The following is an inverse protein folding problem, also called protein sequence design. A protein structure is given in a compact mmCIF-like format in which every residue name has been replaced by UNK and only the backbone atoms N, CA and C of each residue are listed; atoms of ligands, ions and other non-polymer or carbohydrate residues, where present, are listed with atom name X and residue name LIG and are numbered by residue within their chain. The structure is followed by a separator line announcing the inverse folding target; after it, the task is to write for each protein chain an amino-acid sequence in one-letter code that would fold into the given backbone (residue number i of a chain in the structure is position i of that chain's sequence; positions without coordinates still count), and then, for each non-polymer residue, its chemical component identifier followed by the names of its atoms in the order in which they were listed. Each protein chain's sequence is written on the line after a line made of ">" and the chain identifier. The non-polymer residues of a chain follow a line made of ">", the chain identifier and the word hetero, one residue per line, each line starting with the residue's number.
data_IF_549543984735
#
_entry.id   IF_549543984735
#
_cell.length_a   1.000
_cell.length_b   1.000
_cell.length_c   1.000
_cell.angle_alpha   90.00
_cell.angle_beta   90.00
_cell.angle_gamma   90.00
#
_symmetry.space_group_name_H-M   'P 1'
#
loop_
_entity.id
_entity.type
_entity.pdbx_description
1 polymer ?
#
# COMPACT_ATOMS: atom_id res chain seq x y z
N UNK A 1 7.01 20.65 13.08
CA UNK A 1 7.61 21.84 12.36
C UNK A 1 6.55 23.31 13.21
N UNK A 2 7.04 23.49 14.23
CA UNK A 2 6.79 24.52 15.59
C UNK A 2 6.44 25.75 14.50
N UNK A 3 5.88 26.73 15.55
CA UNK A 3 5.79 28.28 15.11
C UNK A 3 7.37 28.77 15.40
N UNK A 4 8.04 28.96 15.95
CA UNK A 4 9.39 29.00 15.94
C UNK A 4 10.45 28.69 14.46
N UNK A 5 9.80 27.39 14.40
CA UNK A 5 10.91 27.15 13.16
C UNK A 5 10.08 27.41 12.04
N UNK A 6 9.12 27.88 11.75
CA UNK A 6 8.27 28.54 10.54
C UNK A 6 8.70 29.62 10.59
N UNK A 7 8.79 30.41 11.18
CA UNK A 7 8.95 32.39 11.64
C UNK A 7 10.62 32.38 11.28
N UNK A 8 11.40 31.32 10.87
CA UNK A 8 12.91 31.92 11.08
C UNK A 8 12.70 31.32 9.35
N UNK A 9 12.05 30.83 8.47
CA UNK A 9 11.96 30.27 7.28
C UNK A 9 11.83 31.33 6.53
N UNK A 10 12.05 32.71 6.32
CA UNK A 10 12.06 33.49 5.60
C UNK A 10 11.54 33.58 4.07
N UNK A 11 11.74 32.07 3.47
CA UNK A 11 11.29 32.27 2.30
C UNK A 11 10.79 30.77 2.22
N UNK A 12 10.22 30.38 2.74
CA UNK A 12 9.30 28.88 2.75
C UNK A 12 8.18 29.97 2.20
N UNK A 13 7.59 28.72 0.92
CA UNK A 13 6.21 29.11 0.68
C UNK A 13 5.27 27.87 0.71
N UNK A 14 5.87 26.82 0.83
CA UNK A 14 4.87 25.31 0.95
C UNK A 14 5.67 24.29 1.88
N UNK A 15 5.12 23.30 2.79
CA UNK A 15 5.41 22.57 3.11
C UNK A 15 4.23 21.16 2.85
N UNK A 16 5.00 19.80 2.22
CA UNK A 16 4.48 18.97 1.59
C UNK A 16 4.50 17.82 2.51
N UNK A 17 3.56 17.29 3.52
CA UNK A 17 3.46 15.82 4.28
C UNK A 17 3.41 15.07 3.34
N UNK A 18 4.24 13.94 3.70
CA UNK A 18 4.11 12.57 3.13
C UNK A 18 3.51 11.70 4.14
N UNK A 19 2.53 11.89 3.66
CA UNK A 19 1.01 11.28 4.33
C UNK A 19 0.23 12.06 4.98
N UNK A 20 -1.08 11.60 5.54
CA UNK A 20 -2.25 12.26 5.66
C UNK A 20 -2.10 13.02 6.80
N UNK A 21 -2.07 12.35 8.26
CA UNK A 21 -2.11 13.46 9.43
C UNK A 21 -1.29 14.49 9.35
N UNK A 22 -1.58 15.30 10.49
CA UNK A 22 -0.99 16.84 10.19
C UNK A 22 -0.65 17.25 11.98
N UNK A 23 -0.37 16.64 12.97
CA UNK A 23 -0.48 16.37 14.04
C UNK A 23 0.93 17.51 14.30
N UNK A 24 1.80 16.88 13.23
CA UNK A 24 3.51 17.48 13.60
C UNK A 24 3.74 18.72 12.99
N UNK A 25 2.66 19.75 12.63
CA UNK A 25 2.42 21.04 11.60
C UNK A 25 1.35 21.88 12.39
N UNK A 26 2.21 23.09 12.93
CA UNK A 26 1.38 24.46 13.26
C UNK A 26 0.74 24.75 12.70
N UNK A 27 -0.69 24.28 11.91
CA UNK A 27 -1.24 24.98 10.90
C UNK A 27 -1.42 26.57 10.77
N UNK A 28 -2.35 26.95 12.23
CA UNK A 28 -2.12 28.45 12.29
C UNK A 28 -1.27 28.72 11.91
N UNK A 29 0.20 28.77 12.49
CA UNK A 29 1.26 29.54 12.76
C UNK A 29 1.87 29.27 11.01
N UNK A 30 1.84 28.38 10.59
CA UNK A 30 1.81 28.05 9.39
C UNK A 30 0.90 28.96 7.93
N UNK A 31 -0.49 28.86 8.34
CA UNK A 31 -0.73 30.24 7.83
C UNK A 31 -0.14 31.65 7.83
N UNK A 32 -0.13 31.82 9.19
CA UNK A 32 0.01 33.24 9.56
C UNK A 32 1.26 33.64 9.26
N UNK A 33 2.45 33.03 8.76
CA UNK A 33 3.49 32.75 7.87
C UNK A 33 2.95 32.89 6.44
N UNK A 34 1.84 32.49 6.17
CA UNK A 34 1.79 32.60 4.53
C UNK A 34 2.19 31.39 3.66
N UNK A 35 2.42 30.60 4.36
CA UNK A 35 2.84 29.05 3.94
C UNK A 35 1.95 28.14 3.71
N UNK A 36 1.77 27.82 2.81
CA UNK A 36 0.56 27.12 2.01
C UNK A 36 1.60 25.20 2.65
N UNK A 37 0.34 24.44 3.12
CA UNK A 37 0.42 22.98 3.35
C UNK A 37 -0.68 22.17 2.68
N UNK A 38 0.35 21.18 2.36
CA UNK A 38 -0.29 19.64 1.51
C UNK A 38 0.18 18.69 1.91
N UNK A 39 -0.59 17.98 1.83
CA UNK A 39 -1.03 16.65 2.07
C UNK A 39 -1.27 15.58 1.14
N UNK A 40 -1.41 14.29 0.98
CA UNK A 40 -1.45 13.55 0.88
C UNK A 40 -3.05 12.73 0.75
N UNK A 41 -4.30 13.56 0.77
CA UNK A 41 -5.55 12.77 1.37
C UNK A 41 -5.67 11.95 0.43
N UNK A 42 -6.29 11.13 1.05
CA UNK A 42 -7.10 9.68 -0.27
C UNK A 42 -5.98 8.89 -0.55
N UNK A 43 -4.31 9.37 -0.93
CA UNK A 43 -3.79 8.01 -1.41
C UNK A 43 -2.99 7.11 -1.01
N UNK A 44 -3.57 7.01 0.61
CA UNK A 44 -3.29 5.96 1.25
C UNK A 44 -4.60 4.99 1.23
N UNK A 45 -5.71 5.23 1.18
CA UNK A 45 -7.49 4.89 1.14
C UNK A 45 -7.22 3.63 0.74
N UNK A 46 -6.61 2.67 0.38
CA UNK A 46 -7.12 1.90 -0.33
C UNK A 46 -6.01 0.92 0.26
N UNK A 47 -4.54 0.85 1.02
CA UNK A 47 -3.75 0.88 1.75
C UNK A 47 -4.66 0.60 3.15
N UNK A 48 -5.18 1.21 3.76
CA UNK A 48 -5.96 1.64 4.80
C UNK A 48 -6.96 0.19 5.09
N UNK A 49 -7.63 0.18 3.96
CA UNK A 49 -8.64 0.16 3.78
C UNK A 49 -8.50 -1.81 3.77
N UNK A 50 -7.64 -1.87 2.88
CA UNK A 50 -6.83 -3.35 2.84
C UNK A 50 -6.59 -4.35 4.04
N UNK A 51 -5.81 -3.14 5.14
CA UNK A 51 -5.09 -3.28 6.59
C UNK A 51 -6.79 -3.54 7.54
N UNK A 52 -7.61 -2.79 7.45
CA UNK A 52 -8.98 -3.03 7.70
C UNK A 52 -9.22 -4.35 8.00
N UNK A 53 -9.38 -4.64 6.46
CA UNK A 53 -10.32 -5.93 6.09
C UNK A 53 -9.15 -7.13 6.13
N UNK A 54 -7.61 -6.67 6.86
CA UNK A 54 -6.71 -7.86 7.13
C UNK A 54 -6.99 -8.24 8.71
N UNK A 55 -7.36 -6.95 9.06
CA UNK A 55 -7.64 -7.13 10.74
C UNK A 55 -8.93 -7.64 10.98
N UNK A 56 -9.95 -7.75 10.39
CA UNK A 56 -11.26 -8.06 10.53
C UNK A 56 -10.95 -9.59 10.27
N UNK A 57 -10.28 -9.92 9.32
CA UNK A 57 -9.68 -11.49 9.17
C UNK A 57 -9.00 -12.27 10.09
N UNK A 58 -8.01 -11.55 10.58
CA UNK A 58 -7.46 -11.99 11.20
C UNK A 58 -7.69 -12.46 12.86
N UNK A 59 -8.82 -11.46 12.97
CA UNK A 59 -10.31 -11.83 14.74
C UNK A 59 -10.95 -12.90 14.02
N UNK A 60 -11.68 -12.42 12.80
CA UNK A 60 -12.46 -13.44 12.32
C UNK A 60 -12.20 -15.22 12.02
N UNK A 61 -11.04 -15.73 12.28
CA UNK A 61 -10.24 -16.58 12.18
C UNK A 61 -8.99 -17.20 12.97
N UNK A 62 -9.11 -15.86 13.79
CA UNK A 62 -7.68 -16.69 15.09
C UNK A 62 -6.52 -16.58 13.99
N UNK A 63 -5.88 -16.07 13.18
CA UNK A 63 -5.07 -16.08 12.37
C UNK A 63 -3.59 -15.76 13.19
N UNK A 64 -3.35 -15.05 13.79
CA UNK A 64 -2.64 -14.48 14.60
C UNK A 64 -2.06 -15.44 15.59
N UNK A 65 -3.35 -15.67 16.82
CA UNK A 65 -2.94 -16.51 17.71
C UNK A 65 -2.49 -18.24 17.32
N UNK A 66 -3.24 -18.57 16.01
CA UNK A 66 -2.96 -19.83 15.77
C UNK A 66 -1.28 -19.91 14.99
N UNK A 67 -1.30 -19.02 14.60
CA UNK A 67 0.39 -19.10 13.71
C UNK A 67 1.20 -19.09 15.30
N UNK A 68 1.31 -17.80 16.19
CA UNK A 68 1.90 -18.08 17.47
C UNK A 68 1.99 -19.38 17.91
N UNK A 69 1.16 -19.59 18.50
CA UNK A 69 0.68 -21.21 18.94
C UNK A 69 1.72 -21.88 18.31
N UNK A 70 1.44 -22.18 16.57
CA UNK A 70 1.93 -23.36 16.29
C UNK A 70 3.83 -23.22 16.36
N UNK A 71 4.08 -21.97 16.09
CA UNK A 71 5.33 -21.53 15.86
C UNK A 71 5.81 -22.07 17.62
N UNK A 72 5.24 -21.56 18.56
CA UNK A 72 5.48 -22.32 19.83
C UNK A 72 5.32 -23.67 20.66
N UNK A 73 5.26 -24.35 19.08
CA UNK A 73 5.05 -25.89 19.60
C UNK A 73 3.53 -26.65 19.63
N UNK A 74 2.79 -25.78 19.40
CA UNK A 74 0.82 -26.02 19.83
C UNK A 74 0.88 -27.60 19.00
N UNK A 75 0.34 -28.31 19.31
CA UNK A 75 -0.25 -29.38 19.03
C UNK A 75 -1.51 -29.89 19.17
N UNK A 76 -2.38 -28.63 19.66
CA UNK A 76 -3.30 -29.18 19.96
C UNK A 76 -4.86 -29.59 18.56
N UNK A 77 -5.63 -29.61 19.26
CA UNK A 77 -6.69 -30.04 17.71
C UNK A 77 -6.93 -28.82 16.65
N UNK A 78 -7.69 -28.75 15.96
CA UNK A 78 -7.41 -27.39 15.23
C UNK A 78 -8.90 -26.88 15.78
N UNK A 79 -9.63 -27.26 16.13
CA UNK A 79 -11.19 -26.54 16.75
C UNK A 79 -10.36 -25.96 17.81
N UNK A 80 -9.56 -25.69 18.83
CA UNK A 80 -8.64 -24.96 19.43
C UNK A 80 -8.93 -23.45 18.64
N UNK A 81 -8.69 -23.35 17.43
CA UNK A 81 -8.65 -21.89 16.82
C UNK A 81 -9.99 -21.82 16.21
N UNK A 82 -11.14 -22.19 16.08
CA UNK A 82 -12.13 -22.30 15.84
C UNK A 82 -12.58 -20.55 15.83
N UNK A 83 -12.73 -20.18 14.21
CA UNK A 83 -13.34 -18.86 13.95
C UNK A 83 -14.54 -18.81 13.23
N UNK A 84 -14.82 -17.63 13.30
CA UNK A 84 -16.31 -17.45 12.24
C UNK A 84 -16.16 -17.03 10.94
N UNK A 85 -17.43 -17.35 9.91
CA UNK A 85 -17.19 -17.06 8.80
C UNK A 85 -17.80 -15.57 8.64
N UNK A 86 -16.92 -15.11 7.52
CA UNK A 86 -17.68 -13.54 7.45
C UNK A 86 -18.74 -13.52 6.28
N UNK A 87 -19.42 -14.50 5.41
CA UNK A 87 -20.29 -14.49 4.75
C UNK A 87 -21.65 -14.48 5.83
N UNK A 88 -22.82 -13.45 5.52
CA UNK A 88 -23.46 -13.66 6.16
C UNK A 88 -23.64 -12.64 7.79
N UNK A 89 -21.90 -12.13 7.63
CA UNK A 89 -22.24 -11.06 9.42
C UNK A 89 -22.74 -9.63 8.39
N UNK A 90 -22.43 -9.02 9.77
CA UNK A 90 -22.57 -7.53 10.10
C UNK A 90 -21.46 -6.87 10.02
N UNK A 91 -21.21 -5.70 9.10
CA UNK A 91 -20.03 -4.79 9.30
C UNK A 91 -20.69 -3.29 9.24
N UNK A 92 -20.49 -2.82 10.44
CA UNK A 92 -20.56 -1.71 11.04
C UNK A 92 -19.56 -0.97 10.41
N UNK A 93 -20.11 0.11 10.30
CA UNK A 93 -18.92 1.79 9.23
C UNK A 93 -19.09 2.67 9.74
N UNK A 94 -18.49 3.38 10.88
CA UNK A 94 -18.21 4.68 11.61
C UNK A 94 -17.03 5.63 10.48
N UNK A 95 -18.00 6.57 9.85
CA UNK A 95 -17.36 7.17 8.73
C UNK A 95 -17.24 6.64 7.44
N UNK A 96 -17.98 7.39 6.34
CA UNK A 96 -18.49 6.74 5.42
C UNK A 96 -17.43 7.65 4.02
N UNK A 97 -15.93 8.05 4.55
CA UNK A 97 -15.52 8.70 3.73
C UNK A 97 -14.19 8.00 3.13
N UNK A 98 -13.08 7.99 2.09
CA UNK A 98 -12.56 7.33 1.11
C UNK A 98 -12.16 6.36 1.74
N UNK A 99 -11.83 5.79 3.18
CA UNK A 99 -11.21 4.51 3.44
C UNK A 99 -12.68 3.70 3.75
N UNK A 100 -13.91 4.16 4.40
CA UNK A 100 -15.22 3.89 4.52
C UNK A 100 -15.50 2.82 3.57
N UNK A 101 -15.99 3.91 2.11
CA UNK A 101 -16.14 3.49 0.92
C UNK A 101 -15.71 2.16 0.40
N UNK A 102 -14.05 2.24 0.68
CA UNK A 102 -13.38 1.07 -0.16
C UNK A 102 -13.12 0.26 0.90
N UNK A 103 -13.62 0.11 2.14
CA UNK A 103 -13.62 -1.59 3.37
C UNK A 103 -14.57 -2.05 3.04
N UNK A 104 -16.42 -0.93 3.13
CA UNK A 104 -17.26 -1.44 2.09
C UNK A 104 -17.34 -2.02 0.98
N UNK A 105 -16.72 -1.92 -0.08
CA UNK A 105 -16.60 -2.41 -1.12
C UNK A 105 -16.22 -3.67 -1.08
N UNK A 106 -15.17 -3.93 -0.44
CA UNK A 106 -14.34 -5.25 -0.05
C UNK A 106 -15.34 -6.70 1.00
N UNK A 107 -15.63 -5.85 1.51
CA UNK A 107 -17.33 -6.62 2.74
C UNK A 107 -18.23 -7.22 1.95
N UNK A 108 -18.72 -6.02 1.13
CA UNK A 108 -19.85 -6.81 0.03
C UNK A 108 -19.17 -7.36 -1.16
N UNK A 109 -18.08 -7.87 -1.51
CA UNK A 109 -17.65 -9.00 -1.52
C UNK A 109 -17.12 -10.09 -1.23
N UNK A 110 -17.18 -10.04 0.15
CA UNK A 110 -17.09 -11.04 1.54
C UNK A 110 -18.55 -10.97 1.50
N UNK A 111 -19.57 -11.54 1.04
CA UNK A 111 -21.42 -11.16 1.23
C UNK A 111 -21.39 -10.95 2.77
N UNK A 112 -21.11 -10.02 3.50
CA UNK A 112 -21.28 -9.48 4.55
C UNK A 112 -22.97 -8.37 3.99
N UNK A 113 -23.49 -8.24 5.26
CA UNK A 113 -24.11 -6.95 5.01
C UNK A 113 -23.50 -6.04 5.82
N UNK A 114 -23.53 -4.49 5.04
CA UNK A 114 -22.56 -3.47 5.46
C UNK A 114 -24.10 -2.49 5.40
N UNK A 115 -23.64 -1.73 7.00
CA UNK A 115 -23.93 -0.41 7.63
C UNK A 115 -23.39 1.02 7.33
N UNK A 116 -23.40 2.08 7.46
CA UNK A 116 -22.69 2.56 7.73
C UNK A 116 -23.40 4.42 8.10
N UNK A 117 -22.71 4.76 9.48
CA UNK A 117 -22.81 6.54 10.20
C UNK A 117 -22.38 7.24 9.90
N UNK A 118 -22.39 8.40 8.76
CA UNK A 118 -21.55 9.19 8.68
C UNK A 118 -22.53 10.63 8.66
N UNK A 119 -22.73 11.84 9.89
CA UNK A 119 -23.23 12.65 9.69
C UNK A 119 -23.35 13.47 8.35
N UNK A 120 -22.57 13.60 7.99
CA UNK A 120 -21.22 14.65 6.66
C UNK A 120 -21.90 13.86 5.48
N UNK A 121 -22.17 12.57 5.55
CA UNK A 121 -22.70 12.38 3.92
C UNK A 121 -24.40 11.73 3.81
N UNK A 122 -24.64 12.40 2.81
CA UNK A 122 -26.36 12.03 2.60
C UNK A 122 -26.81 10.48 2.71
N UNK A 123 -27.56 10.01 3.37
CA UNK A 123 -28.14 8.30 3.10
C UNK A 123 -28.29 8.21 1.71
N UNK A 124 -28.69 8.73 0.69
CA UNK A 124 -28.81 8.36 -0.65
C UNK A 124 -27.67 8.02 -0.94
N UNK A 125 -26.84 8.84 -0.80
CA UNK A 125 -25.07 8.46 -1.42
C UNK A 125 -24.41 7.30 -0.58
N UNK A 126 -24.91 7.05 0.79
CA UNK A 126 -24.32 5.35 1.13
C UNK A 126 -25.48 4.37 0.12
N UNK A 127 -26.65 4.52 0.49
CA UNK A 127 -27.47 3.96 -0.14
C UNK A 127 -26.72 3.38 -2.00
N UNK A 128 -26.79 4.25 -2.49
CA UNK A 128 -26.13 3.72 -3.97
C UNK A 128 -25.18 2.91 -3.78
N UNK A 129 -24.22 2.94 -2.79
CA UNK A 129 -23.25 1.81 -2.76
C UNK A 129 -23.73 0.53 -2.69
N UNK A 130 -24.67 0.47 -2.21
CA UNK A 130 -25.41 -1.09 -1.59
C UNK A 130 -24.91 -1.22 -0.56
N UNK A 131 -24.97 -0.19 0.82
CA UNK A 131 -24.58 -0.27 1.82
C UNK A 131 -25.90 0.70 3.01
N UNK A 132 -25.95 0.24 3.67
CA UNK A 132 -27.68 0.73 4.42
C UNK A 132 -26.79 1.79 5.41
N UNK A 133 -27.38 3.20 5.36
CA UNK A 133 -27.60 4.28 6.23
C UNK A 133 -28.40 3.87 7.54
N UNK A 134 -27.34 4.41 8.95
CA UNK A 134 -27.97 4.07 10.06
C UNK A 134 -27.15 5.29 11.29
N UNK A 135 -27.63 5.22 11.98
CA UNK A 135 -27.09 6.09 13.19
C UNK A 135 -26.44 5.30 13.92
N UNK A 136 -25.57 5.90 15.24
CA UNK A 136 -24.46 5.30 15.85
C UNK A 136 -25.09 3.97 16.60
N UNK A 137 -26.44 4.36 16.89
CA UNK A 137 -26.91 3.30 18.35
C UNK A 137 -27.14 1.69 17.49
N UNK A 138 -28.08 2.11 16.47
CA UNK A 138 -27.99 1.28 15.70
C UNK A 138 -27.00 0.30 15.03
N UNK A 139 -26.08 1.25 14.14
CA UNK A 139 -24.72 0.30 13.90
C UNK A 139 -24.38 -0.05 14.99
N UNK A 140 -24.18 -0.13 16.23
CA UNK A 140 -23.12 -0.55 17.08
C UNK A 140 -23.67 -2.08 17.73
N UNK A 141 -25.32 -1.50 17.93
CA UNK A 141 -26.21 -2.57 18.05
C UNK A 141 -26.56 -3.82 17.06
N UNK A 142 -26.56 -3.61 16.09
CA UNK A 142 -26.60 -4.50 14.82
C UNK A 142 -25.39 -5.40 14.31
N UNK A 143 -23.70 -4.94 14.82
CA UNK A 143 -22.79 -5.46 13.79
C UNK A 143 -21.79 -6.54 14.18
N UNK A 144 -21.43 -7.69 13.72
CA UNK A 144 -20.57 -8.43 14.11
C UNK A 144 -19.72 -7.50 14.11
N UNK A 145 -19.03 -7.03 13.16
CA UNK A 145 -17.97 -5.97 13.27
C UNK A 145 -18.22 -4.42 13.06
N UNK A 146 -17.51 -3.64 14.14
CA UNK A 146 -17.44 -2.33 13.61
C UNK A 146 -16.57 -1.92 13.45
N UNK A 147 -15.70 -0.95 12.53
CA UNK A 147 -14.63 -0.29 11.92
C UNK A 147 -15.22 0.51 12.09
N UNK A 148 -13.54 1.83 12.80
CA UNK A 148 -13.48 3.11 12.66
C UNK A 148 -12.73 3.74 11.83
N UNK A 149 -13.59 4.84 10.98
CA UNK A 149 -12.79 5.52 9.89
C UNK A 149 -12.98 7.14 9.80
N UNK A 150 -13.33 7.76 10.99
CA UNK A 150 -13.48 8.88 11.04
C UNK A 150 -12.07 10.21 11.50
N UNK A 151 -11.71 10.67 11.07
CA UNK A 151 -10.53 12.08 11.59
C UNK A 151 -10.70 11.94 13.43
N UNK A 152 -9.62 12.44 13.81
CA UNK A 152 -9.99 12.85 15.17
C UNK A 152 -10.08 14.48 15.37
N UNK A 153 -11.29 14.83 16.06
CA UNK A 153 -11.59 15.88 16.07
C UNK A 153 -12.02 15.78 17.66
N UNK A 154 -12.83 16.80 18.40
CA UNK A 154 -13.35 17.41 19.54
C UNK A 154 -14.54 16.41 19.73
N UNK A 155 -15.10 16.61 18.66
CA UNK A 155 -16.68 15.67 18.61
C UNK A 155 -16.37 13.65 18.64
N UNK A 156 -15.05 13.68 18.16
CA UNK A 156 -14.85 12.53 17.82
C UNK A 156 -13.97 11.69 18.69
N UNK A 157 -13.12 12.30 19.96
CA UNK A 157 -12.37 12.27 20.82
C UNK A 157 -13.04 10.86 21.63
N UNK A 158 -12.55 10.09 22.21
CA UNK A 158 -13.50 8.98 22.54
C UNK A 158 -14.77 8.86 22.35
N UNK A 159 -15.14 8.59 21.35
CA UNK A 159 -16.24 8.64 20.32
C UNK A 159 -16.85 6.84 20.79
N UNK A 160 -16.06 6.07 21.02
CA UNK A 160 -15.84 4.94 21.63
C UNK A 160 -15.94 5.07 22.93
N UNK A 161 -16.64 5.02 24.14
CA UNK A 161 -16.51 4.95 25.42
C UNK A 161 -17.03 3.59 26.10
N UNK A 162 -17.20 3.56 26.85
CA UNK A 162 -18.18 2.27 27.72
C UNK A 162 -18.96 2.07 27.12
N UNK A 163 -20.00 2.95 27.14
CA UNK A 163 -21.03 2.92 27.10
C UNK A 163 -21.67 2.39 25.56
N UNK A 164 -20.70 3.08 24.55
CA UNK A 164 -20.76 2.33 23.05
C UNK A 164 -20.53 1.10 22.99
N UNK A 165 -19.40 1.08 23.60
CA UNK A 165 -18.56 -0.72 23.68
C UNK A 165 -19.61 -1.80 24.13
N UNK A 166 -20.76 -1.38 25.42
CA UNK A 166 -21.65 -2.08 25.96
C UNK A 166 -22.59 -2.14 24.85
N UNK A 167 -23.53 -1.13 24.21
CA UNK A 167 -23.93 -1.18 23.25
C UNK A 167 -23.86 -2.45 22.24
N UNK A 168 -22.46 -2.79 21.93
CA UNK A 168 -21.85 -3.77 21.07
C UNK A 168 -22.32 -4.81 21.42
N UNK A 169 -22.77 -6.00 20.53
CA UNK A 169 -22.73 -7.53 20.62
C UNK A 169 -21.97 -7.99 21.49
N UNK A 170 -22.23 -8.84 22.35
CA UNK A 170 -21.01 -9.88 22.90
C UNK A 170 -19.96 -10.67 22.56
N UNK A 171 -20.35 -11.09 20.59
CA UNK A 171 -19.93 -11.40 19.91
C UNK A 171 -18.75 -10.70 19.02
N UNK A 172 -19.74 -9.77 18.95
CA UNK A 172 -18.89 -8.42 18.23
C UNK A 172 -17.54 -7.96 18.34
N UNK A 173 -16.58 -8.01 17.27
CA UNK A 173 -15.26 -7.26 17.01
C UNK A 173 -15.34 -5.90 16.73
N UNK A 174 -14.41 -5.21 17.41
CA UNK A 174 -13.64 -3.50 16.98
C UNK A 174 -12.83 -3.59 16.51
N UNK A 175 -12.56 -2.51 15.45
CA UNK A 175 -11.53 -2.64 14.58
C UNK A 175 -11.19 -0.99 14.04
N UNK A 176 -10.00 -0.67 14.40
CA UNK A 176 -8.90 0.87 14.28
C UNK A 176 -8.21 0.87 14.13
N UNK A 177 -8.38 1.68 12.53
CA UNK A 177 -7.03 2.21 11.70
C UNK A 177 -7.07 4.06 11.19
N UNK A 178 -8.10 4.26 12.40
CA UNK A 178 -8.10 5.92 12.01
C UNK A 178 -7.30 6.56 13.20
N UNK A 179 -7.58 6.80 14.18
CA UNK A 179 -6.78 7.19 15.53
C UNK A 179 -7.41 6.49 16.31
N UNK A 180 -6.02 6.72 17.42
CA UNK A 180 -6.37 6.03 18.89
C UNK A 180 -6.87 6.53 20.11
N UNK A 181 -6.78 7.93 20.04
CA UNK A 181 -7.93 8.79 20.93
C UNK A 181 -9.16 8.65 20.40
N UNK A 182 -9.96 7.89 19.67
CA UNK A 182 -11.08 7.89 19.12
C UNK A 182 -11.70 7.17 19.88
N UNK A 183 -10.85 5.92 20.71
CA UNK A 183 -11.34 4.92 21.17
C UNK A 183 -10.92 5.47 22.49
N UNK A 184 -11.76 5.11 24.05
CA UNK A 184 -11.13 5.04 25.29
C UNK A 184 -10.75 4.12 25.22
N UNK A 185 -9.21 4.02 25.61
CA UNK A 185 -8.32 2.96 25.85
C UNK A 185 -8.38 2.03 27.14
N UNK A 186 -8.56 2.57 27.79
CA UNK A 186 -9.13 1.98 29.25
C UNK A 186 -10.52 1.51 29.55
N UNK A 187 -11.09 2.16 28.79
CA UNK A 187 -13.15 1.90 28.41
C UNK A 187 -12.71 0.21 27.83
N UNK A 188 -12.05 0.36 26.76
CA UNK A 188 -11.65 -1.47 26.15
C UNK A 188 -11.01 -2.43 26.43
N UNK A 189 -9.95 -1.78 27.69
CA UNK A 189 -9.47 -2.73 28.01
C UNK A 189 -10.20 -3.41 28.98
N UNK A 190 -11.07 -2.76 29.24
CA UNK A 190 -12.21 -3.66 30.72
C UNK A 190 -13.04 -4.12 30.23
N UNK A 191 -13.46 -3.33 28.76
CA UNK A 191 -14.74 -4.39 28.14
C UNK A 191 -13.92 -5.45 27.60
N UNK A 192 -12.59 -5.58 26.99
CA UNK A 192 -12.49 -6.96 26.17
C UNK A 192 -12.26 -8.16 27.66
N UNK A 193 -11.67 -7.56 28.93
CA UNK A 193 -11.24 -8.07 29.97
C UNK A 193 -12.52 -9.09 30.44
N UNK A 194 -13.50 -8.23 30.42
CA UNK A 194 -14.68 -8.53 31.03
C UNK A 194 -15.86 -9.36 29.92
N UNK A 195 -15.41 -9.33 28.98
CA UNK A 195 -15.87 -9.93 27.45
C UNK A 195 -17.62 -9.45 27.19
N UNK A 196 -17.49 -8.07 26.89
CA UNK A 196 -18.32 -7.59 26.58
C UNK A 196 -18.43 -7.56 25.15
N UNK A 197 -17.17 -7.62 24.95
CA UNK A 197 -16.91 -7.99 23.17
C UNK A 197 -15.99 -9.03 22.87
N UNK A 198 -16.12 -9.62 21.67
CA UNK A 198 -14.93 -10.89 21.68
C UNK A 198 -13.54 -10.26 21.10
N UNK A 199 -13.17 -9.13 20.59
CA UNK A 199 -11.92 -9.25 20.53
C UNK A 199 -11.76 -7.76 19.54
N UNK A 200 -11.05 -7.23 19.80
CA UNK A 200 -10.03 -6.11 18.76
C UNK A 200 -9.32 -5.85 18.22
N UNK A 201 -9.17 -5.04 16.81
CA UNK A 201 -7.98 -4.94 15.85
C UNK A 201 -7.34 -3.41 15.74
N UNK A 202 -6.11 -3.60 16.00
CA UNK A 202 -5.81 -1.77 16.51
C UNK A 202 -4.71 -1.65 15.99
N UNK A 203 -4.38 -0.84 14.82
CA UNK A 203 -3.15 0.14 14.32
C UNK A 203 -2.87 0.84 15.14
N UNK A 204 -3.90 1.92 15.39
CA UNK A 204 -3.75 3.01 16.22
C UNK A 204 -4.00 3.16 17.45
N UNK A 205 -3.13 3.73 18.80
CA UNK A 205 -3.45 3.74 20.03
C UNK A 205 -3.25 4.92 20.34
N UNK A 206 -4.00 5.38 21.75
CA UNK A 206 -4.09 6.78 22.57
C UNK A 206 -2.63 7.24 22.59
N UNK A 207 -1.29 6.46 23.42
CA UNK A 207 -0.10 7.16 23.48
C UNK A 207 1.01 6.13 22.44
N UNK A 208 1.41 6.89 21.22
CA UNK A 208 2.49 6.04 19.85
C UNK A 208 3.44 6.58 19.92
N UNK A 209 4.64 5.48 20.20
CA UNK A 209 4.28 4.16 20.23
C UNK A 209 3.69 3.70 21.16
N UNK A 210 3.09 2.10 20.93
CA UNK A 210 2.11 1.44 22.44
C UNK A 210 3.23 1.35 22.83
N UNK A 211 3.21 1.73 24.57
CA UNK A 211 3.84 1.26 25.86
C UNK A 211 3.96 -0.40 25.92
N UNK A 212 5.75 -0.71 26.30
CA UNK A 212 5.57 -2.24 26.43
C UNK A 212 4.86 -2.75 27.59
N UNK A 213 4.13 -2.03 28.20
CA UNK A 213 3.79 -2.12 29.60
C UNK A 213 2.05 -1.96 29.37
N UNK A 214 1.54 -1.93 28.04
CA UNK A 214 0.48 -1.54 27.73
C UNK A 214 -0.94 -3.16 28.10
N UNK A 215 -1.46 -2.86 28.77
CA UNK A 215 -2.48 -4.00 28.90
C UNK A 215 -3.25 -4.70 28.06
N UNK A 216 -3.29 -4.12 26.92
CA UNK A 216 -3.41 -4.73 25.46
C UNK A 216 -2.54 -6.00 24.98
N UNK A 217 -1.63 -5.89 25.67
CA UNK A 217 -0.32 -6.83 24.92
C UNK A 217 -0.82 -7.98 25.36
N UNK A 218 -1.59 -8.17 26.56
CA UNK A 218 -1.68 -9.27 27.32
C UNK A 218 -3.07 -9.74 26.94
N UNK A 219 -3.91 -9.28 26.17
CA UNK A 219 -4.83 -9.51 25.95
C UNK A 219 -5.11 -10.93 24.50
N UNK A 220 -5.61 -11.80 24.53
CA UNK A 220 -5.16 -13.05 23.47
C UNK A 220 -5.93 -12.83 22.18
N UNK A 221 -7.30 -11.88 23.02
CA UNK A 221 -8.46 -11.65 21.61
C UNK A 221 -8.04 -10.25 21.01
N UNK A 222 -6.68 -9.48 20.82
CA UNK A 222 -6.50 -8.70 20.20
C UNK A 222 -5.54 -8.55 19.33
N UNK A 223 -5.55 -8.10 18.09
CA UNK A 223 -4.64 -8.14 17.20
C UNK A 223 -4.27 -6.96 17.15
N UNK A 224 -2.89 -6.48 17.41
CA UNK A 224 -1.92 -5.17 16.90
C UNK A 224 -0.90 -4.72 16.21
N UNK A 225 -1.02 -3.97 15.65
CA UNK A 225 -0.26 -3.59 14.69
C UNK A 225 0.50 -2.36 14.92
N UNK A 226 1.59 -1.99 14.45
CA UNK A 226 2.00 -0.69 15.14
C UNK A 226 2.12 0.28 13.78
N UNK A 227 0.81 1.37 13.75
CA UNK A 227 0.62 2.08 12.87
C UNK A 227 1.34 1.84 11.25
N UNK A 228 0.74 0.86 10.92
CA UNK A 228 1.40 0.68 9.50
C UNK A 228 -0.36 0.22 8.44
N UNK A 229 -1.10 0.64 8.37
CA UNK A 229 -2.23 0.57 7.66
C UNK A 229 -2.13 1.25 6.56
N UNK A 230 -1.19 2.52 6.42
CA UNK A 230 -1.01 3.08 5.08
C UNK A 230 0.02 2.53 4.51
N UNK A 231 1.01 1.90 4.99
CA UNK A 231 2.46 1.09 4.56
C UNK A 231 2.29 0.53 3.96
N UNK A 232 2.05 0.67 2.36
CA UNK A 232 2.19 -0.10 1.11
C UNK A 232 2.86 0.44 0.30
N UNK A 233 3.64 -0.08 -0.63
CA UNK A 233 4.82 -0.05 -1.16
C UNK A 233 3.83 0.96 -2.33
N UNK A 234 2.71 0.39 -3.04
CA UNK A 234 2.10 1.19 -4.07
C UNK A 234 1.32 2.38 -3.20
N UNK A 235 0.67 2.64 -2.15
CA UNK A 235 0.32 3.93 -0.97
C UNK A 235 1.47 5.18 -0.97
N UNK A 236 2.91 4.58 -0.94
CA UNK A 236 3.89 4.97 -0.25
C UNK A 236 4.34 6.07 -1.62
N UNK A 237 4.33 5.27 -3.32
CA UNK A 237 4.79 5.94 -4.13
C UNK A 237 3.38 6.73 -4.63
N UNK A 238 2.01 6.59 -4.37
CA UNK A 238 1.24 7.45 -4.82
C UNK A 238 0.98 9.03 -3.90
N UNK A 239 1.54 8.58 -2.98
CA UNK A 239 1.65 9.79 -1.63
C UNK A 239 2.78 10.54 -2.05
N UNK A 240 3.76 9.97 -2.25
CA UNK A 240 4.69 10.90 -2.90
C UNK A 240 4.88 11.79 -3.87
N UNK A 241 3.98 10.86 -4.79
CA UNK A 241 3.77 11.59 -5.83
C UNK A 241 3.06 12.95 -6.06
N UNK A 242 1.55 12.22 -4.92
CA UNK A 242 0.60 13.41 -5.23
C UNK A 242 1.20 14.69 -4.28
N UNK A 243 1.87 14.53 -3.42
CA UNK A 243 2.55 15.65 -2.48
C UNK A 243 3.61 16.68 -3.65
N UNK A 244 4.34 15.71 -3.93
CA UNK A 244 5.57 16.50 -4.95
C UNK A 244 4.98 17.25 -5.97
N UNK A 245 4.13 16.36 -6.66
CA UNK A 245 2.91 17.67 -7.53
C UNK A 245 2.11 18.58 -7.31
N UNK A 246 1.73 18.83 -5.66
CA UNK A 246 1.59 19.73 -5.45
C UNK A 246 2.47 20.93 -4.57
N UNK A 247 3.29 20.41 -4.62
CA UNK A 247 4.80 21.37 -3.87
C UNK A 247 5.15 22.16 -5.16
N UNK A 248 5.24 21.37 -6.40
CA UNK A 248 5.44 21.82 -7.73
C UNK A 248 4.49 22.84 -8.28
N UNK A 249 3.25 22.51 -7.74
CA UNK A 249 2.14 23.94 -7.82
C UNK A 249 2.13 25.01 -8.18
N UNK A 250 2.40 24.67 -6.16
CA UNK A 250 2.41 25.91 -5.48
C UNK A 250 3.50 26.77 -6.08
N UNK A 251 5.14 26.05 -5.82
CA UNK A 251 6.12 26.56 -6.28
C UNK A 251 6.11 27.32 -7.90
N UNK A 252 5.36 26.89 -8.70
CA UNK A 252 4.63 28.01 -9.88
C UNK A 252 3.39 28.83 -9.77
N UNK A 253 3.20 28.66 -8.11
CA UNK A 253 1.99 29.90 -8.50
C UNK A 253 0.69 29.26 -8.80
N UNK A 254 0.45 28.37 -8.97
CA UNK A 254 -0.37 27.49 -9.07
C UNK A 254 -1.78 27.18 -7.33
N UNK A 255 -2.64 26.97 -7.43
CA UNK A 255 -2.93 26.02 -6.58
C UNK A 255 -3.05 24.92 -6.43
N UNK A 256 -2.69 24.20 -5.21
CA UNK A 256 -2.84 22.51 -4.88
C UNK A 256 -3.67 22.12 -4.82
N UNK A 257 -3.81 20.38 -5.26
CA UNK A 257 -4.98 19.92 -5.46
C UNK A 257 -5.26 19.50 -4.15
N UNK A 258 -4.59 19.34 -3.44
CA UNK A 258 -5.10 18.82 -1.81
C UNK A 258 -4.54 19.83 -0.74
N UNK A 259 -4.73 21.01 -0.22
CA UNK A 259 -4.21 21.93 0.54
C UNK A 259 -5.01 21.39 1.66
N UNK A 260 -4.56 21.65 2.84
CA UNK A 260 -4.53 21.67 3.99
C UNK A 260 -5.19 23.15 4.40
N UNK A 261 -6.52 22.78 5.29
CA UNK A 261 -6.93 24.24 5.91
C UNK A 261 -6.45 24.55 7.10
N UNK A 262 -6.11 25.46 7.74
CA UNK A 262 -6.14 26.20 9.01
C UNK A 262 -7.06 26.00 9.89
N UNK A 263 -7.95 25.52 9.94
CA UNK A 263 -8.73 24.96 10.48
C UNK A 263 -9.05 23.42 10.74
N UNK A 264 -8.50 23.13 11.79
CA UNK A 264 -8.88 21.35 12.28
C UNK A 264 -10.24 21.22 12.28
N UNK A 265 -10.43 20.43 10.50
CA UNK A 265 -12.05 20.48 10.51
C UNK A 265 -12.20 20.45 8.99
N UNK A 266 -12.72 19.71 8.11
CA UNK A 266 -13.27 19.67 6.82
C UNK A 266 -12.52 20.15 6.03
N UNK A 267 -11.69 18.87 4.71
CA UNK A 267 -11.70 19.01 3.87
C UNK A 267 -12.74 17.46 2.70
N UNK A 268 -13.45 18.46 2.68
CA UNK A 268 -14.68 18.56 1.33
C UNK A 268 -13.70 18.61 0.25
N UNK A 269 -13.96 17.34 -0.64
CA UNK A 269 -13.80 17.67 -1.97
C UNK A 269 -14.91 18.77 -2.82
N UNK A 270 -14.46 19.80 -2.94
CA UNK A 270 -15.48 20.69 -3.42
C UNK A 270 -15.98 20.27 -5.05
N UNK A 271 -16.74 19.69 -5.51
CA UNK A 271 -17.38 19.63 -6.67
C UNK A 271 -18.15 21.16 -7.57
N UNK A 272 -17.83 21.52 -8.06
CA UNK A 272 -17.97 22.87 -8.62
C UNK A 272 -19.35 22.55 -9.19
N UNK A 273 -20.30 23.49 -8.59
CA UNK A 273 -21.52 23.39 -9.23
C UNK A 273 -21.96 24.42 -10.01
N UNK A 274 -22.75 23.56 -11.04
CA UNK A 274 -23.23 24.32 -12.32
C UNK A 274 -24.40 24.83 -12.21
N UNK A 275 -24.36 26.55 -12.64
CA UNK A 275 -25.47 27.28 -12.58
C UNK A 275 -26.17 27.10 -14.37
N UNK A 276 -28.02 26.55 -13.73
CA UNK A 276 -28.66 27.44 -14.44
C UNK A 276 -29.57 26.69 -15.81
N UNK A 277 -30.51 26.62 -15.39
CA UNK A 277 -31.49 26.42 -17.33
C UNK A 277 -32.03 25.17 -17.79
N UNK A 278 -32.57 24.50 -17.36
CA UNK A 278 -34.16 23.53 -18.23
C UNK A 278 -34.59 24.01 -19.57
N UNK A 279 -34.79 22.82 -20.00
CA UNK A 279 -35.64 22.49 -20.64
C UNK A 279 -36.07 21.01 -21.03
N UNK A 280 -37.98 21.12 -21.26
CA UNK A 280 -38.71 19.69 -21.53
C UNK A 280 -39.13 19.58 -23.03
N UNK A 281 -39.35 18.24 -22.44
CA UNK A 281 -40.23 17.28 -23.78
C UNK A 281 -39.86 15.59 -24.11
N UNK A 282 -39.87 14.75 -24.75
CA UNK A 282 -41.06 13.94 -24.17
C UNK A 282 -41.33 12.41 -25.16
N UNK A 283 -41.62 11.47 -24.75
CA UNK A 283 -42.06 10.29 -24.77
C UNK A 283 -41.92 9.50 -26.10
N UNK A 284 -42.35 8.20 -26.43
CA UNK A 284 -42.64 7.65 -26.12
C UNK A 284 -41.97 5.81 -25.89
N UNK A 285 -42.29 4.65 -25.44
CA UNK A 285 -41.94 3.12 -25.17
C UNK A 285 -42.48 2.73 -26.47
N UNK A 286 -42.40 1.10 -26.94
CA UNK A 286 -41.48 -0.09 -26.08
C UNK A 286 -40.51 -1.16 -27.01
N UNK A 287 -39.99 -1.80 -26.17
CA UNK A 287 -39.74 -3.51 -26.74
C UNK A 287 -39.16 -3.60 -28.08
N UNK A 288 -37.73 -4.23 -28.07
CA UNK A 288 -37.25 -5.48 -27.26
C UNK A 288 -36.05 -5.97 -28.08
N UNK A 289 -34.84 -7.24 -27.17
CA UNK A 289 -34.30 -7.90 -28.16
C UNK A 289 -32.64 -7.68 -27.60
N UNK A 290 -32.23 -8.81 -27.59
CA UNK A 290 -30.76 -8.92 -27.53
C UNK A 290 -29.35 -8.82 -26.10
N UNK A 291 -29.25 -9.47 -25.20
CA UNK A 291 -28.36 -9.84 -24.75
C UNK A 291 -26.61 -10.02 -25.54
N UNK A 292 -26.37 -8.44 -25.12
CA UNK A 292 -24.64 -8.64 -25.42
C UNK A 292 -24.17 -7.77 -24.07
N UNK A 293 -22.84 -8.33 -23.59
CA UNK A 293 -21.52 -8.58 -22.81
C UNK A 293 -21.15 -6.69 -22.32
N UNK A 294 -21.17 -5.72 -21.46
CA UNK A 294 -21.09 -4.56 -21.33
C UNK A 294 -19.34 -4.76 -21.01
N UNK A 295 -18.62 -4.89 -22.26
CA UNK A 295 -17.03 -4.96 -22.55
C UNK A 295 -16.36 -4.23 -21.27
N UNK A 296 -15.07 -4.73 -20.91
CA UNK A 296 -13.90 -4.35 -20.46
C UNK A 296 -13.58 -3.40 -20.70
N UNK A 297 -12.97 -2.19 -19.63
CA UNK A 297 -12.04 -1.29 -20.22
C UNK A 297 -11.12 -1.62 -20.50
N UNK A 298 -10.62 -1.04 -21.81
CA UNK A 298 -9.44 -1.08 -22.37
C UNK A 298 -8.07 -0.05 -21.61
N UNK A 299 -6.97 -0.21 -21.57
CA UNK A 299 -5.81 0.04 -21.83
C UNK A 299 -5.70 0.87 -22.78
N UNK A 300 -5.09 2.36 -22.70
CA UNK A 300 -4.15 3.28 -23.08
C UNK A 300 -4.45 4.42 -22.70
N UNK A 301 -3.20 4.96 -22.42
CA UNK A 301 -2.41 6.25 -22.77
C UNK A 301 -2.01 6.96 -21.47
N UNK A 302 -0.84 6.62 -21.00
CA UNK A 302 -0.29 7.56 -19.92
C UNK A 302 1.61 7.65 -21.09
N UNK A 303 1.63 9.35 -21.72
CA UNK A 303 2.48 9.94 -22.06
C UNK A 303 4.13 9.85 -21.06
N UNK A 304 5.23 9.06 -21.21
CA UNK A 304 6.57 8.42 -21.05
C UNK A 304 7.01 9.12 -21.33
N UNK A 305 8.06 10.27 -20.59
CA UNK A 305 9.33 10.92 -21.16
C UNK A 305 10.37 10.06 -20.13
N UNK A 306 11.36 9.80 -21.91
CA UNK A 306 12.39 9.22 -21.58
C UNK A 306 13.26 8.23 -20.24
N UNK A 307 13.02 6.98 -20.39
CA UNK A 307 13.88 6.41 -20.93
C UNK A 307 13.18 5.13 -21.41
N UNK A 308 14.08 4.82 -22.73
CA UNK A 308 13.91 3.85 -23.92
C UNK A 308 13.92 3.02 -23.10
N UNK A 309 12.91 1.85 -23.32
CA UNK A 309 12.32 0.62 -23.01
C UNK A 309 13.34 -0.57 -23.34
N UNK A 310 14.42 -1.07 -22.92
CA UNK A 310 15.78 -1.22 -23.25
C UNK A 310 15.00 -3.03 -24.52
N UNK A 311 13.58 -3.17 -24.51
CA UNK A 311 13.54 -3.97 -25.15
C UNK A 311 12.42 -3.66 -26.04
N UNK A 312 11.69 -2.39 -26.32
CA UNK A 312 11.44 -1.42 -27.18
C UNK A 312 11.91 -1.25 -28.91
N UNK A 313 13.62 -1.62 -28.95
CA UNK A 313 14.33 -1.86 -30.41
C UNK A 313 13.93 -3.31 -30.49
N UNK A 314 13.36 -4.42 -29.95
CA UNK A 314 13.46 -5.57 -30.45
C UNK A 314 11.86 -6.37 -30.90
N UNK A 315 11.58 -5.72 -32.04
CA UNK A 315 9.81 -6.23 -32.28
C UNK A 315 9.73 -7.90 -31.90
N UNK A 316 8.74 -7.74 -31.31
CA UNK A 316 7.73 -9.11 -30.86
C UNK A 316 8.32 -9.61 -29.49
N UNK A 317 9.55 -9.10 -28.67
CA UNK A 317 10.15 -9.75 -27.54
C UNK A 317 9.58 -9.29 -26.63
N UNK A 318 8.74 -7.56 -26.46
CA UNK A 318 8.29 -7.40 -25.75
C UNK A 318 6.80 -7.83 -25.10
N UNK A 319 6.34 -8.46 -26.61
CA UNK A 319 4.83 -9.28 -26.51
C UNK A 319 5.11 -10.84 -25.39
N UNK A 320 6.66 -11.60 -26.05
CA UNK A 320 7.02 -12.44 -25.33
C UNK A 320 6.80 -12.15 -24.01
N UNK A 321 7.59 -11.76 -22.98
CA UNK A 321 7.53 -11.45 -21.53
C UNK A 321 6.42 -10.79 -21.01
N UNK A 322 5.57 -9.75 -21.65
CA UNK A 322 4.22 -9.18 -21.26
C UNK A 322 2.97 -9.69 -21.21
N UNK A 323 2.54 -10.35 -22.40
CA UNK A 323 1.15 -10.79 -22.60
C UNK A 323 0.97 -12.46 -22.02
N UNK A 324 1.60 -13.03 -21.22
CA UNK A 324 1.27 -13.87 -20.74
C UNK A 324 1.89 -14.10 -19.34
N UNK A 325 0.90 -13.96 -18.38
CA UNK A 325 1.50 -14.00 -16.97
C UNK A 325 2.26 -14.97 -16.22
N UNK A 326 3.24 -14.72 -14.99
CA UNK A 326 4.11 -15.57 -14.70
C UNK A 326 3.19 -16.91 -14.15
N UNK A 327 4.08 -17.77 -14.85
CA UNK A 327 4.46 -19.74 -14.86
C UNK A 327 4.45 -19.47 -13.08
N UNK A 328 4.14 -20.96 -12.53
CA UNK A 328 4.24 -21.42 -11.60
C UNK A 328 5.07 -21.83 -11.93
N UNK A 329 6.94 -21.91 -12.12
CA UNK A 329 7.41 -22.44 -12.45
C UNK A 329 8.97 -22.27 -12.26
N UNK A 330 10.00 -23.33 -11.43
CA UNK A 330 11.03 -23.19 -10.12
C UNK A 330 12.19 -22.41 -10.71
N UNK A 331 12.17 -22.13 -12.32
CA UNK A 331 13.31 -21.56 -12.79
C UNK A 331 12.97 -20.36 -13.58
N UNK A 332 13.80 -19.30 -13.51
CA UNK A 332 13.99 -17.91 -13.82
C UNK A 332 14.88 -18.40 -15.22
N UNK A 333 14.82 -16.73 -16.00
CA UNK A 333 15.61 -16.62 -17.11
C UNK A 333 16.29 -14.92 -16.94
N UNK A 334 17.38 -14.86 -16.97
CA UNK A 334 18.53 -13.53 -17.11
C UNK A 334 18.22 -12.99 -19.00
N UNK A 335 17.83 -12.11 -19.15
CA UNK A 335 17.65 -11.62 -20.28
C UNK A 335 18.58 -10.37 -20.29
N UNK A 336 19.26 -10.14 -21.89
CA UNK A 336 20.26 -9.32 -22.08
C UNK A 336 20.30 -9.27 -23.06
N UNK A 337 20.31 -7.37 -23.44
CA UNK A 337 20.15 -6.99 -24.23
C UNK A 337 21.34 -6.49 -24.93
N UNK A 338 22.60 -6.20 -25.74
CA UNK A 338 24.12 -6.20 -26.11
C UNK A 338 23.95 -4.95 -26.35
N UNK A 339 24.50 -4.01 -26.05
CA UNK A 339 24.75 -2.35 -25.91
C UNK A 339 23.58 -1.21 -25.43
N UNK A 340 22.87 -2.40 -24.93
CA UNK A 340 21.68 -1.60 -23.99
C UNK A 340 21.98 -1.43 -22.59
N UNK A 341 23.67 -1.85 -21.97
CA UNK A 341 23.58 -2.14 -20.70
C UNK A 341 22.63 -2.39 -19.56
N UNK A 342 21.40 -2.85 -20.29
CA UNK A 342 20.45 -3.43 -19.60
C UNK A 342 20.03 -4.93 -19.24
N UNK A 343 19.67 -5.30 -18.00
CA UNK A 343 19.70 -6.65 -17.73
C UNK A 343 18.39 -7.27 -16.85
N UNK A 344 17.24 -7.66 -17.56
CA UNK A 344 15.88 -8.33 -17.21
C UNK A 344 15.68 -9.77 -16.69
N UNK A 345 15.22 -9.90 -15.62
CA UNK A 345 14.87 -10.96 -14.87
C UNK A 345 13.80 -11.17 -15.31
N UNK A 346 13.44 -12.49 -15.77
CA UNK A 346 11.84 -13.04 -15.76
C UNK A 346 11.56 -14.06 -15.35
N UNK A 347 10.42 -14.42 -15.23
CA UNK A 347 9.94 -15.81 -14.32
C UNK A 347 8.95 -16.67 -15.70
N UNK A 348 9.45 -17.92 -16.52
CA UNK A 348 8.68 -18.18 -17.45
C UNK A 348 8.92 -19.43 -17.42
N UNK A 349 8.43 -20.34 -17.87
CA UNK A 349 8.43 -21.73 -18.11
C UNK A 349 9.55 -21.66 -19.28
N UNK A 350 10.38 -22.93 -19.46
CA UNK A 350 11.32 -23.32 -20.24
C UNK A 350 10.36 -23.56 -21.88
N UNK A 351 9.20 -24.17 -21.64
CA UNK A 351 8.18 -24.55 -22.71
C UNK A 351 8.16 -23.42 -23.29
N UNK A 352 7.22 -21.96 -22.83
CA UNK A 352 6.90 -21.24 -23.26
C UNK A 352 8.28 -20.03 -23.79
N UNK A 353 9.01 -20.08 -23.48
CA UNK A 353 10.18 -19.40 -23.77
C UNK A 353 10.67 -19.78 -25.29
N UNK A 354 10.62 -21.42 -25.23
CA UNK A 354 10.96 -22.21 -26.41
C UNK A 354 9.73 -22.21 -27.67
N UNK A 355 8.68 -21.97 -26.95
CA UNK A 355 7.57 -22.16 -28.09
C UNK A 355 7.66 -20.35 -28.64
N UNK A 356 8.22 -18.85 -27.51
CA UNK A 356 8.24 -17.67 -28.06
C UNK A 356 9.16 -17.68 -29.20
N UNK A 357 10.52 -18.34 -28.69
CA UNK A 357 11.95 -17.95 -29.39
C UNK A 357 11.96 -19.44 -31.22
N UNK A 358 11.13 -20.13 -30.80
CA UNK A 358 10.37 -20.87 -32.52
C UNK A 358 9.51 -20.38 -33.23
N UNK A 359 8.36 -19.55 -32.62
CA UNK A 359 7.58 -18.50 -33.86
C UNK A 359 8.66 -17.69 -33.92
N UNK A 360 9.29 -17.07 -33.31
CA UNK A 360 10.23 -16.18 -34.11
C UNK A 360 11.29 -16.46 -35.07
N UNK A 361 12.02 -17.26 -35.38
CA UNK A 361 12.85 -18.60 -36.36
C UNK A 361 11.62 -18.85 -37.53
N UNK A 362 11.06 -19.38 -36.52
CA UNK A 362 9.56 -19.98 -38.13
C UNK A 362 9.50 -18.81 -39.08
N UNK A 363 9.25 -17.81 -38.56
CA UNK A 363 8.40 -16.76 -39.32
C UNK A 363 9.51 -15.93 -39.96
N UNK A 364 11.06 -16.34 -40.05
CA UNK A 364 12.16 -16.04 -40.01
C UNK A 364 12.79 -14.59 -40.16
N UNK A 365 12.16 -14.00 -38.83
CA UNK A 365 12.11 -13.02 -37.68
C UNK A 365 13.43 -13.00 -36.68
N UNK A 366 13.74 -14.01 -36.36
CA UNK A 366 15.48 -14.07 -35.76
C UNK A 366 16.02 -15.33 -35.72
N UNK A 367 17.43 -15.53 -36.01
CA UNK A 367 18.40 -16.52 -36.03
C UNK A 367 18.50 -16.91 -34.31
N UNK A 368 19.12 -17.77 -34.43
CA UNK A 368 19.43 -18.52 -32.66
C UNK A 368 20.75 -19.23 -33.10
N UNK A 369 22.20 -18.80 -32.25
CA UNK A 369 22.35 -19.54 -32.31
C UNK A 369 22.87 -20.65 -30.68
N UNK A 370 23.19 -21.67 -30.77
CA UNK A 370 22.93 -22.09 -29.61
C UNK A 370 24.58 -21.93 -28.59
N UNK A 371 25.29 -21.21 -28.27
CA UNK A 371 26.18 -20.70 -27.60
C UNK A 371 27.16 -19.33 -27.45
N UNK A 372 26.76 -18.71 -26.87
CA UNK A 372 27.55 -17.11 -26.81
C UNK A 372 27.83 -16.88 -25.40
N UNK A 373 29.07 -16.11 -25.41
CA UNK A 373 29.57 -15.38 -23.76
C UNK A 373 29.94 -14.14 -23.95
N UNK A 374 29.30 -13.45 -22.54
CA UNK A 374 29.73 -12.20 -22.18
C UNK A 374 30.42 -11.85 -21.11
N UNK A 375 31.92 -11.19 -21.42
CA UNK A 375 32.48 -11.62 -20.25
C UNK A 375 32.95 -13.12 -20.05
N UNK A 376 33.02 -12.84 -18.20
CA UNK A 376 33.05 -14.24 -17.44
C UNK A 376 31.49 -14.85 -17.25
N UNK A 377 30.42 -14.55 -17.85
CA UNK A 377 29.10 -15.33 -18.02
C UNK A 377 28.83 -15.87 -19.39
N UNK A 378 28.67 -17.04 -19.32
CA UNK A 378 28.11 -17.81 -19.97
C UNK A 378 26.50 -18.27 -20.86
N UNK A 379 26.60 -18.07 -21.76
CA UNK A 379 24.82 -17.57 -22.07
C UNK A 379 24.35 -18.77 -22.90
N UNK A 380 23.27 -19.37 -22.74
CA UNK A 380 22.55 -20.37 -23.02
C UNK A 380 21.98 -20.21 -24.53
N UNK A 381 21.29 -18.86 -25.03
CA UNK A 381 21.00 -18.78 -26.13
C UNK A 381 21.23 -17.27 -26.56
N UNK A 382 21.55 -17.18 -27.66
CA UNK A 382 21.90 -15.66 -28.65
C UNK A 382 20.85 -15.45 -29.44
N UNK A 383 19.44 -14.71 -29.83
CA UNK A 383 19.01 -14.20 -30.99
C UNK A 383 19.33 -13.34 -31.70
N UNK A 384 19.79 -13.74 -32.58
CA UNK A 384 20.07 -12.68 -33.78
C UNK A 384 18.60 -12.37 -34.29
N UNK A 385 18.58 -10.93 -34.31
CA UNK A 385 16.81 -10.56 -35.23
C UNK A 385 17.47 -9.31 -35.69
N UNK A 386 17.22 -9.38 -37.59
CA UNK A 386 17.83 -8.61 -38.28
C UNK A 386 17.52 -7.20 -37.69
N UNK A 387 17.95 -5.49 -37.68
CA UNK A 387 18.25 -4.57 -37.70
C UNK A 387 17.79 -4.39 -35.84
N UNK A 388 18.17 -5.38 -35.21
CA UNK A 388 17.44 -5.26 -33.48
C UNK A 388 19.02 -5.55 -32.81
N UNK A 389 19.44 -5.14 -31.89
CA UNK A 389 20.58 -5.46 -30.63
C UNK A 389 20.48 -7.06 -30.58
N UNK A 390 21.84 -7.93 -30.77
CA UNK A 390 21.44 -9.40 -29.96
C UNK A 390 21.03 -9.02 -28.48
N UNK A 391 19.84 -10.38 -28.44
CA UNK A 391 19.36 -11.05 -26.97
C UNK A 391 20.23 -11.89 -26.54
N UNK A 392 20.35 -11.91 -25.44
CA UNK A 392 21.24 -13.40 -24.62
C UNK A 392 20.51 -13.69 -23.37
N UNK A 393 19.74 -15.07 -23.48
CA UNK A 393 19.44 -15.38 -22.62
C UNK A 393 19.99 -16.65 -21.93
N UNK A 394 19.72 -16.56 -20.18
CA UNK A 394 20.90 -17.32 -19.26
C UNK A 394 19.57 -17.85 -18.74
N UNK A 395 19.52 -19.35 -17.96
CA UNK A 395 18.92 -19.83 -17.30
C UNK A 395 19.09 -19.63 -16.16
N UNK A 396 18.97 -18.97 -14.72
CA UNK A 396 18.90 -18.90 -13.94
C UNK A 396 18.19 -19.64 -12.28
N UNK A 397 18.66 -19.86 -11.49
CA UNK A 397 18.48 -20.49 -10.28
C UNK A 397 17.33 -19.44 -9.79
N UNK A 398 16.42 -20.05 -9.26
CA UNK A 398 15.64 -19.25 -8.13
C UNK A 398 15.94 -18.28 -6.77
N UNK A 399 17.11 -18.32 -6.13
CA UNK A 399 18.03 -18.24 -5.57
C UNK A 399 18.37 -16.79 -5.89
N UNK A 400 19.18 -17.13 -6.99
CA UNK A 400 19.46 -15.49 -7.72
C UNK A 400 19.08 -14.70 -8.20
N UNK A 401 17.55 -14.48 -7.78
CA UNK A 401 16.19 -13.78 -8.52
C UNK A 401 16.30 -12.44 -7.14
N UNK A 402 16.88 -12.53 -6.12
CA UNK A 402 16.97 -11.62 -4.81
C UNK A 402 18.02 -10.98 -4.70
N UNK A 403 19.43 -11.63 -5.08
CA UNK A 403 20.74 -11.76 -4.15
C UNK A 403 21.27 -10.15 -5.21
N UNK A 404 21.32 -9.08 -4.48
CA UNK A 404 22.21 -7.85 -4.82
C UNK A 404 23.71 -8.37 -4.91
N UNK A 405 24.16 -7.77 -5.98
CA UNK A 405 25.85 -8.19 -6.17
C UNK A 405 26.51 -7.26 -5.67
N UNK A 406 27.78 -7.20 -5.55
CA UNK A 406 29.06 -5.96 -5.05
C UNK A 406 28.94 -4.65 -5.72
N UNK A 407 28.90 -4.80 -7.00
CA UNK A 407 28.64 -3.93 -7.45
C UNK A 407 27.69 -2.42 -7.84
N UNK A 408 26.28 -3.30 -7.48
CA UNK A 408 25.52 -1.88 -7.09
C UNK A 408 25.24 -2.06 -6.01
N UNK A 409 26.31 -2.70 -4.73
CA UNK A 409 26.23 -2.21 -3.44
C UNK A 409 27.37 -1.06 -3.52
N UNK A 410 28.55 -1.08 -4.30
CA UNK A 410 29.23 -0.21 -4.48
C UNK A 410 28.61 1.18 -4.87
N UNK A 411 27.95 0.86 -5.88
CA UNK A 411 27.22 2.28 -6.80
C UNK A 411 26.51 3.21 -5.70
N UNK A 412 25.61 1.88 -4.92
CA UNK A 412 25.11 2.55 -3.64
C UNK A 412 25.89 3.58 -2.50
N UNK A 413 27.04 3.02 -1.96
CA UNK A 413 27.56 3.58 -1.40
C UNK A 413 28.59 4.95 -2.07
N UNK A 414 28.79 4.94 -3.61
CA UNK A 414 29.23 6.16 -4.13
C UNK A 414 28.14 7.12 -4.32
N UNK A 415 27.24 6.49 -4.60
CA UNK A 415 25.95 8.00 -4.82
C UNK A 415 26.01 8.40 -3.07
N UNK A 416 25.92 7.69 -1.89
CA UNK A 416 25.88 8.33 -1.21
C UNK A 416 26.42 9.44 -0.20
N UNK A 417 27.83 8.87 -1.03
CA UNK A 417 29.02 9.64 -0.75
C UNK A 417 29.40 10.86 -1.31
N UNK A 418 28.63 11.24 -2.66
CA UNK A 418 28.43 12.14 -3.43
C UNK A 418 27.40 13.17 -2.77
N UNK A 419 26.38 12.37 -1.65
CA UNK A 419 25.24 13.29 -0.96
C UNK A 419 26.21 13.93 0.01
N UNK A 420 26.36 12.93 0.71
CA UNK A 420 27.17 13.39 2.53
C UNK A 420 28.46 12.78 2.58
N UNK A 421 29.54 13.48 2.14
CA UNK A 421 31.04 13.58 1.09
C UNK A 421 31.78 13.11 2.79
N UNK A 422 31.42 13.32 3.87
CA UNK A 422 31.86 13.09 5.14
C UNK A 422 31.14 12.10 5.51
N UNK A 423 30.23 11.38 5.16
CA UNK A 423 29.58 9.96 5.53
C UNK A 423 31.10 8.68 6.30
N UNK A 424 30.71 8.60 7.65
CA UNK A 424 31.55 7.27 7.82
C UNK A 424 31.53 5.97 7.46
N UNK A 425 32.27 5.09 7.40
CA UNK A 425 32.21 4.12 6.98
C UNK A 425 31.38 3.12 7.97
N UNK A 426 30.70 3.27 8.80
CA UNK A 426 29.30 2.40 9.53
C UNK A 426 28.07 3.25 9.08
N UNK A 427 28.22 4.49 8.59
CA UNK A 427 26.95 4.60 8.26
C UNK A 427 26.72 4.19 7.09
N UNK A 428 27.47 4.42 5.87
CA UNK A 428 27.59 3.97 4.48
C UNK A 428 27.34 2.67 4.70
N UNK A 429 27.99 1.72 5.47
CA UNK A 429 26.99 0.30 6.21
C UNK A 429 25.92 0.44 6.28
N UNK A 430 25.53 0.65 7.56
CA UNK A 430 23.74 1.06 8.06
C UNK A 430 22.88 1.19 6.65
N UNK A 431 24.09 2.27 6.07
CA UNK A 431 22.63 2.46 4.89
C UNK A 431 22.60 1.27 3.63
N UNK A 432 23.48 0.81 3.53
CA UNK A 432 23.64 -0.61 2.44
C UNK A 432 22.40 -1.72 3.01
N UNK A 433 22.69 -1.43 4.41
CA UNK A 433 21.65 -3.25 5.11
C UNK A 433 19.95 -2.31 5.33
N UNK A 434 20.14 -1.16 5.51
CA UNK A 434 18.52 -0.24 5.64
C UNK A 434 18.12 -0.37 4.19
N UNK A 435 18.60 -0.33 2.91
CA UNK A 435 18.40 -0.32 1.32
C UNK A 435 18.17 -1.50 1.03
N UNK A 436 19.03 -2.04 1.41
CA UNK A 436 18.85 -3.63 0.83
C UNK A 436 18.21 -4.81 1.79
N UNK A 437 18.71 -4.84 2.91
CA UNK A 437 18.49 -6.26 3.91
C UNK A 437 19.59 -7.24 3.99
N UNK A 438 20.32 -7.88 4.68
CA UNK A 438 21.33 -8.78 4.99
C UNK A 438 21.09 -9.70 4.12
N UNK A 439 19.65 -10.59 3.94
CA UNK A 439 19.42 -11.67 3.64
C UNK A 439 19.38 -11.46 1.89
N UNK A 440 19.40 -10.27 1.38
CA UNK A 440 19.25 -10.25 -0.34
C UNK A 440 20.75 -9.79 -0.59
N UNK A 441 22.15 -9.50 0.17
CA UNK A 441 22.92 -9.64 -0.24
C UNK A 441 23.96 -10.63 -0.55
N UNK A 442 24.64 -10.90 -1.86
CA UNK A 442 25.49 -12.00 -2.47
C UNK A 442 26.53 -11.91 -1.12
N UNK A 443 27.09 -13.18 -1.33
CA UNK A 443 28.11 -13.88 -0.07
C UNK A 443 29.35 -12.93 -0.26
N UNK A 444 29.26 -13.15 -1.45
CA UNK A 444 30.63 -11.64 -1.95
C UNK A 444 30.21 -10.12 -1.16
N UNK A 445 29.16 -9.63 -1.29
CA UNK A 445 28.84 -8.06 -1.02
C UNK A 445 29.05 -8.60 0.77
N UNK A 446 28.29 -9.49 1.77
CA UNK A 446 28.72 -10.04 2.84
C UNK A 446 29.67 -10.44 3.75
N UNK A 447 30.82 -11.01 2.62
CA UNK A 447 31.85 -11.06 3.24
C UNK A 447 32.70 -9.65 3.15
N UNK A 448 32.53 -8.64 2.04
CA UNK A 448 32.93 -7.70 2.10
C UNK A 448 32.47 -7.02 3.60
N UNK A 449 31.73 -6.86 3.40
CA UNK A 449 30.67 -5.60 4.44
C UNK A 449 31.44 -6.56 5.94
N UNK A 450 31.23 -7.85 6.30
CA UNK A 450 32.27 -8.43 7.71
C UNK A 450 33.06 -8.21 7.68
N UNK A 451 34.10 -8.31 6.37
CA UNK A 451 35.28 -7.73 6.70
C UNK A 451 35.62 -6.54 7.06
N UNK A 452 35.24 -5.68 6.32
CA UNK A 452 35.27 -3.96 6.70
C UNK A 452 34.71 -3.86 8.32
N UNK A 453 33.82 -4.72 8.69
CA UNK A 453 33.36 -4.31 10.20
C UNK A 453 34.82 -4.65 10.81
N UNK A 454 35.06 -5.85 10.26
CA UNK A 454 36.15 -6.65 11.24
C UNK A 454 37.16 -5.50 11.52
N UNK A 455 37.75 -4.72 9.99
CA UNK A 455 38.61 -3.90 10.10
C UNK A 455 38.40 -2.96 11.01
N UNK A 456 37.31 -2.12 11.20
CA UNK A 456 37.27 -1.01 12.25
C UNK A 456 36.90 -1.54 13.23
N UNK A 457 37.00 -2.79 13.93
CA UNK A 457 36.41 -3.25 15.25
C UNK A 457 38.37 -3.84 15.87
N UNK A 458 39.17 -3.97 14.73
CA UNK A 458 40.87 -4.68 15.23
C UNK A 458 41.28 -3.25 15.71
N UNK A 459 41.33 -1.90 14.87
CA UNK A 459 41.98 -0.63 14.92
C UNK A 459 41.13 -0.11 16.34
#
# INVERSE_FOLDING_TARGET
>A
LTRDVLERCRRLKVIGRIGIGMDQVDLPAAAGCGVKVVNAAGAQAAAVADHAMALMLCLARNVVASHTALVAGDRSPPWRFMGVEMEGKSLGIIGFGAIGRRLAQRALGFGMAVQACDPYVTPDAIEETGVTPVDLAGLLAGSDFVSVHVPLTDETWHLIGADELAAMQPTAYLVNTARGPILDEAALVAALRDGVIAGAGLDVYEEEPLAPGSPLLALDQVVLTPHIAGWAAEAQVRTQESVVKDVARVLRGEAPVSPVSSGGGSGVLSSPSPTGAARRRSGPHPASQALLPYTAWEEDGLPHPSATHPFGAVPGLRRIIETEGPVTTDRAYKVYVRGSGSTRVTKLARSRLDQAVNRLVDQRQAQIDELGSLGDSEYQRVLRIPGSPEVLVREIGSRDLYEVPMNEVVALMERRLEVYPGATHEELMRFVLDTYGWKRLTDKARTYLTDAIRLMYED
#
